data_IF_790219456904
#
_entry.id   IF_790219456904
#
_cell.length_a   1.000
_cell.length_b   1.000
_cell.length_c   1.000
_cell.angle_alpha   90.00
_cell.angle_beta   90.00
_cell.angle_gamma   90.00
#
_symmetry.space_group_name_H-M   'P 1'
#
loop_
_entity.id
_entity.type
_entity.pdbx_description
1 polymer ?
#
# COMPACT_ATOMS: atom_id res chain seq x y z
N UNK A 1 -1.12 13.80 7.74
CA UNK A 1 -1.73 12.02 6.78
C UNK A 1 -3.03 12.49 5.93
N UNK A 2 -3.26 12.68 4.89
CA UNK A 2 -4.38 12.21 4.00
C UNK A 2 -5.13 10.96 3.63
N UNK A 3 -6.05 10.76 3.89
CA UNK A 3 -6.90 9.02 3.69
C UNK A 3 -7.15 9.10 2.55
N UNK A 4 -7.45 8.82 1.28
CA UNK A 4 -7.90 8.01 -0.03
C UNK A 4 -8.73 7.09 0.32
N UNK A 5 -9.51 6.99 0.55
CA UNK A 5 -10.76 6.37 0.85
C UNK A 5 -11.48 5.45 -0.75
N UNK A 6 -11.79 4.81 -0.71
CA UNK A 6 -13.14 4.53 -2.05
C UNK A 6 -12.22 4.47 -3.13
N UNK A 7 -12.52 5.08 -3.91
CA UNK A 7 -12.14 5.37 -5.56
C UNK A 7 -10.72 6.71 -5.62
N UNK A 8 -10.81 7.17 -5.20
CA UNK A 8 -9.60 8.49 -5.16
C UNK A 8 -8.36 7.90 -5.21
N UNK A 9 -7.42 8.05 -6.34
CA UNK A 9 -6.53 7.36 -6.62
C UNK A 9 -5.47 8.51 -5.90
N UNK A 10 -4.50 8.08 -4.98
CA UNK A 10 -3.05 8.76 -4.43
C UNK A 10 -2.36 9.55 -5.16
N UNK A 11 -2.28 9.23 -6.56
CA UNK A 11 -1.55 9.58 -7.19
C UNK A 11 -2.08 11.33 -7.89
N UNK A 12 -3.43 11.04 -7.92
CA UNK A 12 -3.96 12.67 -8.57
C UNK A 12 -3.88 13.17 -7.12
N UNK A 13 -4.02 13.09 -6.36
CA UNK A 13 -3.94 14.18 -4.73
C UNK A 13 -2.02 14.39 -4.60
N UNK A 14 -1.75 13.43 -4.91
CA UNK A 14 0.16 13.52 -4.64
C UNK A 14 0.40 14.68 -6.11
N UNK A 15 -0.18 14.43 -7.29
CA UNK A 15 -0.21 15.73 -8.60
C UNK A 15 -0.54 16.91 -8.07
N UNK A 16 -1.66 16.96 -7.33
CA UNK A 16 -2.18 18.55 -7.07
C UNK A 16 -1.71 19.46 -6.01
N UNK A 17 -0.64 18.01 -4.71
CA UNK A 17 -0.01 18.90 -3.70
C UNK A 17 1.27 19.26 -4.38
N UNK A 18 1.71 18.51 -5.49
CA UNK A 18 2.64 18.69 -6.19
C UNK A 18 2.62 20.48 -6.98
N UNK A 19 1.83 20.17 -8.03
CA UNK A 19 1.48 21.17 -8.82
C UNK A 19 0.92 22.75 -7.92
N UNK A 20 0.24 22.16 -6.86
CA UNK A 20 -0.28 23.84 -6.57
C UNK A 20 0.22 24.31 -4.80
N UNK A 21 1.11 23.23 -4.87
CA UNK A 21 1.90 23.45 -3.47
C UNK A 21 2.77 23.67 -3.22
N UNK A 22 3.77 22.59 -4.31
CA UNK A 22 5.14 22.30 -4.14
C UNK A 22 5.31 21.55 -2.90
N UNK A 23 4.90 20.79 -2.69
CA UNK A 23 4.77 19.59 -1.50
C UNK A 23 5.16 18.11 -2.40
N UNK A 24 5.72 17.43 -1.96
CA UNK A 24 6.16 15.81 -2.33
C UNK A 24 5.13 15.36 -1.24
N UNK A 25 4.47 14.26 -1.44
CA UNK A 25 3.32 13.27 -0.61
C UNK A 25 4.07 11.82 -0.74
N UNK A 26 4.11 11.11 0.65
CA UNK A 26 4.33 9.41 -0.07
C UNK A 26 3.41 8.92 0.35
N UNK A 27 3.07 8.08 -0.82
CA UNK A 27 1.62 6.92 -0.82
C UNK A 27 2.17 5.57 -0.17
N UNK A 28 1.50 5.63 0.94
CA UNK A 28 1.17 4.32 1.91
C UNK A 28 0.33 3.48 1.12
N UNK A 29 0.28 2.66 0.96
CA UNK A 29 -0.88 1.24 0.77
C UNK A 29 -1.10 0.57 1.55
N UNK A 30 -2.13 0.15 2.16
CA UNK A 30 -2.81 -1.29 3.04
C UNK A 30 -3.75 -2.01 2.51
N UNK A 31 -2.65 -3.27 1.94
CA UNK A 31 -3.90 -4.41 1.91
C UNK A 31 -4.29 -5.45 3.51
N UNK A 32 -5.06 -5.83 3.20
CA UNK A 32 -6.35 -6.73 3.73
C UNK A 32 -5.84 -8.14 3.49
N UNK A 33 -4.59 -9.03 3.94
CA UNK A 33 -4.81 -9.77 3.22
C UNK A 33 -5.52 -11.21 2.94
N UNK A 34 -5.95 -10.81 4.19
CA UNK A 34 -7.59 -12.02 4.55
C UNK A 34 -8.50 -11.78 3.01
N UNK A 35 -8.38 -10.48 2.87
CA UNK A 35 -9.73 -10.20 2.04
C UNK A 35 -9.11 -9.87 0.32
N UNK A 36 -7.89 -10.63 0.30
CA UNK A 36 -7.24 -9.82 -1.17
C UNK A 36 -7.88 -10.62 -2.26
N UNK A 37 -8.08 -12.17 -2.05
CA UNK A 37 -8.69 -12.78 -3.28
C UNK A 37 -9.62 -12.76 -3.87
N UNK A 38 -10.81 -12.21 -2.24
CA UNK A 38 -12.41 -11.75 -3.05
C UNK A 38 -12.36 -10.68 -3.60
N UNK A 39 -11.23 -9.54 -2.98
CA UNK A 39 -11.71 -8.06 -3.62
C UNK A 39 -10.60 -8.10 -5.03
N UNK A 40 -9.41 -8.54 -4.86
CA UNK A 40 -8.46 -8.35 -6.21
C UNK A 40 -9.54 -8.62 -8.08
N UNK A 41 -10.81 -9.05 -8.00
CA UNK A 41 -11.03 -9.38 -9.03
C UNK A 41 -12.31 -8.53 -9.33
N UNK A 42 -12.87 -8.12 -8.65
CA UNK A 42 -13.56 -7.15 -8.08
C UNK A 42 -13.70 -6.04 -8.39
N UNK A 43 -12.56 -5.53 -7.76
CA UNK A 43 -11.94 -4.00 -7.72
C UNK A 43 -10.59 -4.13 -8.25
N UNK A 44 -10.36 -4.71 -10.11
CA UNK A 44 -9.00 -4.77 -10.53
C UNK A 44 -8.54 -3.60 -10.61
N UNK A 45 -9.59 -2.59 -11.50
CA UNK A 45 -8.62 -1.38 -11.95
C UNK A 45 -8.49 -0.25 -10.56
N UNK A 46 -9.17 -0.32 -9.28
CA UNK A 46 -9.19 0.34 -8.63
C UNK A 46 -7.93 0.26 -7.87
N UNK A 47 -7.62 -1.18 -7.56
CA UNK A 47 -6.60 -2.20 -7.33
C UNK A 47 -5.11 -1.57 -7.70
N UNK A 48 -5.60 -1.52 -8.77
CA UNK A 48 -4.39 -1.18 -9.98
C UNK A 48 -3.78 0.59 -9.86
N UNK A 49 -4.73 1.30 -9.76
CA UNK A 49 -4.54 2.52 -9.36
C UNK A 49 -4.40 3.66 -7.89
N UNK A 50 -4.68 2.42 -6.91
CA UNK A 50 -4.20 2.78 -5.80
C UNK A 50 -2.03 1.83 -5.51
N UNK A 51 -1.57 0.73 -6.17
CA UNK A 51 -0.96 0.65 -6.34
C UNK A 51 0.20 1.26 -7.04
N UNK A 52 -0.27 1.59 -8.16
CA UNK A 52 0.98 2.22 -9.32
C UNK A 52 1.52 2.89 -8.73
N UNK A 53 1.45 4.25 -7.96
CA UNK A 53 1.78 4.85 -7.15
C UNK A 53 2.51 4.87 -6.04
N UNK A 54 2.09 3.60 -5.26
CA UNK A 54 2.66 3.20 -4.09
C UNK A 54 3.96 3.40 -3.97
N UNK A 55 4.43 4.34 -2.50
CA UNK A 55 6.00 3.91 -2.17
C UNK A 55 6.22 3.13 -1.23
N UNK A 56 5.59 2.81 -0.45
CA UNK A 56 5.45 1.79 0.63
C UNK A 56 3.86 0.93 0.34
N UNK A 57 4.11 -0.48 0.36
CA UNK A 57 2.82 -1.73 0.74
C UNK A 57 2.81 -1.86 2.27
N UNK A 58 1.91 -2.03 3.15
CA UNK A 58 1.94 -2.72 4.06
C UNK A 58 0.85 -3.84 3.74
N UNK A 59 0.96 -4.94 3.88
CA UNK A 59 0.55 -6.14 4.08
C UNK A 59 -0.34 -6.47 5.11
N UNK A 60 -1.21 -6.13 5.52
CA UNK A 60 -1.66 -5.81 6.89
C UNK A 60 -2.71 -7.90 7.04
N UNK A 61 -2.85 -7.91 8.48
CA UNK A 61 -3.93 -8.74 8.95
C UNK A 61 -3.05 -10.32 8.62
N UNK A 62 -1.55 -10.33 8.51
CA UNK A 62 -0.59 -11.48 8.42
C UNK A 62 -1.38 -12.43 9.44
N UNK A 63 -1.55 -12.27 10.96
CA UNK A 63 -2.18 -13.16 11.90
C UNK A 63 -3.39 -13.63 11.75
N UNK A 64 -4.37 -13.19 10.47
CA UNK A 64 -5.57 -13.65 9.80
C UNK A 64 -4.90 -15.30 8.55
N UNK A 65 -3.78 -15.07 8.03
CA UNK A 65 -3.66 -15.76 7.04
C UNK A 65 -2.37 -16.91 7.19
N UNK A 66 -2.28 -17.74 6.40
CA UNK A 66 -0.91 -18.33 6.59
C UNK A 66 0.40 -17.57 5.81
N UNK A 67 1.83 -17.51 6.01
CA UNK A 67 2.44 -17.31 5.64
C UNK A 67 3.05 -17.39 4.14
N UNK A 68 2.43 -18.19 3.48
CA UNK A 68 1.65 -18.75 2.24
C UNK A 68 0.74 -18.01 1.48
N UNK A 69 -0.17 -18.13 2.38
CA UNK A 69 -1.55 -17.04 1.78
C UNK A 69 -0.60 -15.34 1.94
N UNK A 70 0.03 -14.76 2.55
CA UNK A 70 0.57 -13.39 2.59
C UNK A 70 1.52 -13.09 1.58
N UNK A 71 2.64 -14.10 1.45
CA UNK A 71 3.47 -13.85 0.24
C UNK A 71 2.78 -13.89 -1.25
N UNK A 72 1.81 -14.69 -1.42
CA UNK A 72 0.94 -14.83 -2.50
C UNK A 72 0.45 -13.91 -2.63
N UNK A 73 -0.50 -12.90 -1.36
CA UNK A 73 -0.95 -11.74 -1.61
C UNK A 73 0.66 -9.93 -2.16
N UNK A 74 1.53 -10.62 -1.68
CA UNK A 74 2.78 -9.74 -2.31
C UNK A 74 2.88 -10.06 -3.38
N UNK A 75 3.36 -11.59 -3.73
CA UNK A 75 3.72 -11.70 -5.04
C UNK A 75 2.52 -10.96 -6.51
N UNK A 76 1.40 -10.94 -6.16
CA UNK A 76 0.48 -10.48 -6.84
C UNK A 76 0.39 -9.10 -7.19
N UNK A 77 0.57 -8.27 -5.68
CA UNK A 77 0.60 -6.63 -5.59
C UNK A 77 2.11 -6.19 -6.01
N UNK A 78 3.25 -7.06 -5.92
CA UNK A 78 4.53 -6.89 -6.76
C UNK A 78 4.33 -6.79 -8.40
N UNK A 79 3.49 -7.54 -8.85
CA UNK A 79 3.19 -7.76 -10.43
C UNK A 79 2.21 -6.28 -10.89
N UNK A 80 1.82 -5.64 -10.31
CA UNK A 80 1.62 -4.26 -9.95
C UNK A 80 2.12 -3.19 -10.03
N UNK A 81 2.83 -3.42 -9.17
CA UNK A 81 4.06 -2.28 -8.70
C UNK A 81 5.21 -3.19 -7.56
N UNK A 82 6.55 -3.01 -8.79
CA UNK A 82 7.31 -3.64 -8.27
C UNK A 82 8.29 -2.97 -7.83
N UNK A 83 8.43 -1.26 -7.97
CA UNK A 83 9.32 -0.44 -7.08
C UNK A 83 8.45 -0.47 -6.10
N UNK A 84 7.52 -0.48 -5.19
CA UNK A 84 7.48 -0.26 -3.80
C UNK A 84 7.82 -1.02 -3.14
N UNK A 85 8.08 -0.60 -1.53
CA UNK A 85 8.31 -1.13 -0.78
C UNK A 85 7.35 -2.12 0.32
N UNK A 86 7.71 -3.08 0.10
CA UNK A 86 6.52 -4.18 0.82
C UNK A 86 7.09 -4.95 2.32
N UNK A 87 6.15 -4.72 3.81
CA UNK A 87 6.40 -5.27 4.29
C UNK A 87 5.24 -5.58 5.08
N UNK A 88 4.89 -6.57 5.52
CA UNK A 88 4.06 -7.63 6.54
C UNK A 88 3.83 -7.42 7.85
N UNK A 89 2.72 -7.01 8.03
CA UNK A 89 2.46 -6.44 9.34
C UNK A 89 1.01 -7.25 9.96
N UNK A 90 0.87 -6.72 11.35
CA UNK A 90 -0.22 -7.85 11.93
C UNK A 90 -0.58 -5.88 12.37
N UNK A 91 -1.86 -5.73 12.85
CA UNK A 91 -2.12 -4.66 13.20
C UNK A 91 -2.37 -4.76 14.97
N UNK A 92 -2.14 -6.12 15.48
CA UNK A 92 -2.16 -6.59 16.78
C UNK A 92 -0.79 -6.54 17.22
N UNK A 93 0.41 -6.77 16.43
CA UNK A 93 1.85 -6.43 16.76
C UNK A 93 2.09 -4.93 16.85
N UNK A 94 2.97 -5.29 17.57
CA UNK A 94 4.12 -3.18 17.37
C UNK A 94 4.22 -3.62 15.87
N UNK A 95 4.48 -2.01 15.69
CA UNK A 95 5.02 -1.92 14.42
C UNK A 95 6.36 -1.56 14.30
N UNK A 96 7.30 -1.71 13.79
CA UNK A 96 8.23 -1.63 13.96
C UNK A 96 9.02 0.15 13.66
N UNK A 97 9.91 1.01 14.16
CA UNK A 97 10.17 2.11 14.01
C UNK A 97 10.68 2.19 12.12
N UNK A 98 11.66 1.14 12.10
CA UNK A 98 12.03 1.08 10.75
C UNK A 98 11.12 1.33 9.51
N UNK A 99 9.51 0.51 9.53
CA UNK A 99 8.73 0.42 8.81
C UNK A 99 7.84 2.02 8.75
N UNK A 100 7.65 2.41 10.15
CA UNK A 100 7.16 3.80 9.85
C UNK A 100 8.13 4.62 9.36
N UNK A 101 9.53 4.94 9.44
CA UNK A 101 10.45 5.65 9.35
C UNK A 101 10.43 5.32 7.29
N UNK A 102 10.44 4.26 6.49
CA UNK A 102 9.88 4.02 5.44
C UNK A 102 8.93 4.75 5.05
N UNK A 103 7.73 4.85 5.78
CA UNK A 103 6.24 5.62 4.82
C UNK A 103 6.16 7.09 4.80
N UNK A 104 7.59 7.58 5.89
CA UNK A 104 7.65 8.61 6.05
C UNK A 104 9.01 9.06 4.85
N UNK A 105 9.63 8.85 4.90
CA UNK A 105 10.91 9.14 4.49
C UNK A 105 10.91 8.89 2.82
N UNK A 106 10.12 7.64 2.18
CA UNK A 106 10.35 6.95 0.88
C UNK A 106 11.29 7.13 0.15
N UNK A 107 12.21 6.26 1.18
CA UNK A 107 13.85 6.32 0.65
C UNK A 107 14.36 7.85 -0.15
N UNK A 108 15.44 8.12 0.60
CA UNK A 108 16.41 9.03 0.36
C UNK A 108 17.19 9.09 -0.91
#
# INVERSE_FOLDING_TARGET
>A
MIETTGVAFPSNVSEALSTHLRANAQITVIIDAGRWQRLRISLENLIIGQLSGAHTVLINKTDLVSPEEAEAVEKDAREINGNAIYYHVSGIEEIGANILQAMLDGES
#
